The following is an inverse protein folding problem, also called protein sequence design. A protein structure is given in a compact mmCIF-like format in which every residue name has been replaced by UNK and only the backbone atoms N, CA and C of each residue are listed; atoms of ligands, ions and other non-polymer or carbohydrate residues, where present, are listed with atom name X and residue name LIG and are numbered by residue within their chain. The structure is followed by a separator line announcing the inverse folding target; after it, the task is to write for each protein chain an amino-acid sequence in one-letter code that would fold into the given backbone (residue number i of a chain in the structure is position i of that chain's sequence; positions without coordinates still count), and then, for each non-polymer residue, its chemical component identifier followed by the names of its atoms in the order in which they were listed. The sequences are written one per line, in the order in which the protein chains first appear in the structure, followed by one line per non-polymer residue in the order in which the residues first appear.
data_IF_755045500884
#
_entry.id   IF_755045500884
#
_cell.length_a   1.000
_cell.length_b   1.000
_cell.length_c   1.000
_cell.angle_alpha   90.00
_cell.angle_beta   90.00
_cell.angle_gamma   90.00
#
_symmetry.space_group_name_H-M   'P 1'
#
loop_
_entity.id
_entity.type
_entity.pdbx_description
1 polymer ?
#
# COMPACT_ATOMS: atom_id res chain seq x y z
N UNK A 1 -36.49 12.85 -25.11
CA UNK A 1 -35.10 12.86 -24.58
C UNK A 1 -33.98 11.95 -24.74
N UNK A 2 -32.58 12.17 -25.53
CA UNK A 2 -32.00 11.23 -26.37
C UNK A 2 -30.92 10.76 -24.95
N UNK A 3 -31.15 9.38 -24.35
CA UNK A 3 -30.55 9.16 -23.45
C UNK A 3 -29.22 9.08 -24.29
N UNK A 4 -28.28 9.84 -24.01
CA UNK A 4 -26.87 10.26 -24.74
C UNK A 4 -26.15 9.48 -23.93
N UNK A 5 -25.42 8.49 -24.02
CA UNK A 5 -24.55 7.72 -22.76
C UNK A 5 -23.32 8.71 -22.82
N UNK A 6 -23.05 9.52 -22.37
CA UNK A 6 -21.63 10.07 -22.03
C UNK A 6 -20.56 9.37 -21.80
N UNK A 7 -19.32 9.16 -22.41
CA UNK A 7 -17.90 8.29 -22.11
C UNK A 7 -17.50 9.35 -20.69
N UNK A 8 -17.39 8.33 -19.81
CA UNK A 8 -16.59 8.85 -18.85
C UNK A 8 -15.16 8.04 -18.84
N UNK A 9 -14.22 8.97 -18.49
CA UNK A 9 -12.48 8.75 -18.54
C UNK A 9 -12.17 8.27 -17.26
N UNK A 10 -11.47 6.84 -17.27
CA UNK A 10 -11.07 5.70 -15.98
C UNK A 10 -9.52 5.97 -16.00
N UNK A 11 -9.20 6.36 -14.58
CA UNK A 11 -7.94 6.14 -14.06
C UNK A 11 -7.77 5.21 -13.38
N UNK A 12 -6.52 5.13 -12.91
CA UNK A 12 -5.85 3.98 -11.74
C UNK A 12 -5.05 4.90 -10.87
N UNK A 13 -5.14 4.77 -9.50
CA UNK A 13 -4.63 5.51 -8.31
C UNK A 13 -4.01 4.53 -7.41
N UNK A 14 -2.62 4.61 -7.14
CA UNK A 14 -1.94 3.69 -6.54
C UNK A 14 -1.67 4.33 -4.81
N UNK A 15 -2.16 3.80 -3.73
CA UNK A 15 -1.57 4.29 -2.82
C UNK A 15 -0.14 2.96 -2.31
N UNK A 16 0.70 3.54 -2.05
CA UNK A 16 2.29 2.74 -1.49
C UNK A 16 2.73 3.49 -0.47
N UNK A 17 2.18 2.01 0.28
CA UNK A 17 2.89 2.64 1.82
C UNK A 17 4.20 1.63 2.49
N UNK A 18 4.79 2.21 3.05
CA UNK A 18 6.18 1.70 3.24
C UNK A 18 5.99 2.30 4.80
N UNK A 19 7.17 1.87 5.62
CA UNK A 19 7.70 2.07 7.14
C UNK A 19 9.09 2.60 6.90
N UNK A 20 9.34 3.45 7.18
CA UNK A 20 10.91 4.33 6.62
C UNK A 20 11.20 5.19 8.03
N UNK A 21 12.28 4.92 8.73
CA UNK A 21 12.21 5.51 9.72
C UNK A 21 11.76 6.00 10.69
N UNK A 22 11.18 4.64 11.06
CA UNK A 22 10.24 4.95 12.60
C UNK A 22 8.82 5.14 12.10
N UNK A 23 8.47 5.71 10.97
CA UNK A 23 7.21 6.51 10.29
C UNK A 23 6.57 5.63 9.56
N UNK A 24 5.01 5.60 9.35
CA UNK A 24 4.49 5.15 8.26
C UNK A 24 4.59 5.87 7.51
N UNK A 25 5.03 5.87 6.38
CA UNK A 25 5.23 7.01 4.55
C UNK A 25 4.54 6.66 3.60
N UNK A 26 3.55 6.81 2.60
CA UNK A 26 3.20 6.96 1.28
C UNK A 26 4.48 7.65 0.11
N UNK A 27 4.24 6.97 -0.44
CA UNK A 27 4.58 7.28 -1.87
C UNK A 27 4.05 8.38 -2.50
N UNK A 28 4.57 9.61 -2.73
CA UNK A 28 3.72 10.80 -3.29
C UNK A 28 4.79 11.15 -4.79
N UNK A 29 4.24 11.44 -5.81
CA UNK A 29 4.68 12.40 -6.97
C UNK A 29 4.37 13.73 -6.71
N UNK A 30 4.69 14.62 -7.29
CA UNK A 30 4.73 16.45 -7.81
C UNK A 30 3.68 16.24 -9.16
N UNK A 31 2.66 16.40 -9.90
CA UNK A 31 2.15 17.07 -10.80
C UNK A 31 2.76 17.62 -11.73
N UNK A 32 3.09 17.18 -12.87
CA UNK A 32 3.72 18.22 -13.89
C UNK A 32 2.71 19.36 -15.18
N UNK A 33 2.01 19.08 -15.13
CA UNK A 33 0.26 19.31 -15.57
C UNK A 33 -0.47 19.75 -15.06
N UNK A 34 -1.52 20.24 -15.51
CA UNK A 34 -2.79 21.18 -15.49
C UNK A 34 -3.71 20.11 -14.76
N UNK A 35 -5.01 20.03 -14.09
CA UNK A 35 -4.99 20.91 -13.35
C UNK A 35 -4.40 20.40 -11.98
N UNK A 36 -4.05 21.59 -11.01
CA UNK A 36 -2.86 21.39 -9.67
C UNK A 36 -1.73 20.87 -10.23
N UNK A 37 -1.32 21.21 -10.95
CA UNK A 37 0.18 21.84 -11.42
C UNK A 37 1.32 21.83 -10.20
N UNK A 38 2.20 21.25 -9.92
CA UNK A 38 2.98 21.62 -9.16
C UNK A 38 3.07 21.02 -7.16
N UNK A 39 1.30 20.27 -7.49
CA UNK A 39 0.92 20.01 -5.83
C UNK A 39 1.49 18.61 -6.10
N UNK A 40 1.45 18.07 -4.66
CA UNK A 40 1.23 16.50 -4.77
C UNK A 40 0.33 15.64 -4.93
N UNK A 41 0.51 14.40 -4.86
CA UNK A 41 -0.60 13.42 -5.76
C UNK A 41 -0.19 12.17 -5.15
N UNK A 42 -1.26 10.96 -5.53
CA UNK A 42 -0.68 9.83 -5.29
C UNK A 42 -0.52 9.16 -7.08
N UNK A 43 0.99 8.30 -7.18
CA UNK A 43 0.83 8.05 -8.54
C UNK A 43 -0.47 7.69 -9.36
N UNK A 44 -0.81 8.30 -9.88
CA UNK A 44 -2.45 8.04 -11.21
C UNK A 44 -2.17 8.23 -12.78
N UNK A 45 -2.33 7.69 -13.14
CA UNK A 45 -2.97 7.88 -15.14
C UNK A 45 -4.11 7.19 -15.22
N UNK A 46 -4.69 7.90 -16.86
CA UNK A 46 -5.37 7.27 -17.56
C UNK A 46 -5.03 6.14 -17.82
N UNK A 47 -6.47 4.77 -18.08
CA UNK A 47 -6.29 3.48 -18.47
C UNK A 47 -6.74 3.84 -19.91
N UNK A 48 -5.43 2.82 -20.64
CA UNK A 48 -5.33 3.07 -21.87
C UNK A 48 -6.19 1.90 -22.88
N UNK A 49 -6.79 2.18 -23.78
CA UNK A 49 -7.75 1.03 -24.99
C UNK A 49 -7.01 -0.15 -24.82
N UNK A 50 -6.01 -0.49 -24.69
CA UNK A 50 -5.24 -1.94 -25.00
C UNK A 50 -4.67 -2.35 -23.45
N UNK A 51 -5.13 -1.76 -22.48
CA UNK A 51 -4.53 -2.70 -21.01
C UNK A 51 -5.87 -2.64 -19.82
N UNK A 52 -5.76 -3.60 -19.31
CA UNK A 52 -6.61 -3.91 -18.07
C UNK A 52 -6.13 -2.87 -16.92
N UNK A 53 -7.28 -2.85 -15.58
CA UNK A 53 -6.98 -1.98 -14.57
C UNK A 53 -5.34 -2.73 -14.18
N UNK A 54 -5.22 -3.96 -13.78
CA UNK A 54 -4.08 -4.51 -13.00
C UNK A 54 -2.81 -3.74 -13.76
N UNK A 55 -3.04 -4.22 -15.10
CA UNK A 55 -1.77 -3.47 -16.40
C UNK A 55 -1.51 -1.82 -16.12
N UNK A 56 -3.02 -1.54 -16.22
CA UNK A 56 -2.75 0.18 -16.16
C UNK A 56 -2.39 0.40 -14.88
N UNK A 57 -2.41 -0.21 -13.63
CA UNK A 57 -1.68 0.35 -12.27
C UNK A 57 0.04 0.57 -12.24
N UNK A 58 0.44 -0.94 -12.54
CA UNK A 58 1.62 -1.25 -12.57
C UNK A 58 2.19 -0.64 -13.31
N UNK A 59 1.68 -0.17 -14.82
CA UNK A 59 2.40 0.49 -15.76
C UNK A 59 2.70 1.73 -14.89
N UNK A 60 2.05 2.17 -14.94
CA UNK A 60 1.55 4.32 -13.96
C UNK A 60 2.29 4.29 -13.03
N UNK A 61 2.77 3.15 -11.71
CA UNK A 61 3.30 3.66 -10.97
C UNK A 61 5.00 3.28 -11.22
N UNK A 62 5.32 2.63 -12.17
CA UNK A 62 6.22 2.47 -12.90
C UNK A 62 6.85 3.55 -13.94
N UNK A 63 6.07 4.09 -14.45
CA UNK A 63 5.90 5.07 -15.32
C UNK A 63 6.35 6.64 -14.35
N UNK A 64 5.73 6.38 -13.32
CA UNK A 64 5.88 8.01 -12.52
C UNK A 64 6.98 7.70 -11.15
N UNK A 65 7.38 6.59 -10.47
CA UNK A 65 8.07 6.40 -9.50
C UNK A 65 9.49 5.02 -9.80
N UNK A 66 9.13 4.58 -10.91
CA UNK A 66 10.66 3.75 -10.98
C UNK A 66 10.03 2.24 -10.45
N UNK A 67 8.94 2.33 -9.74
CA UNK A 67 8.54 1.39 -8.72
C UNK A 67 7.91 0.01 -9.75
N UNK A 68 8.72 -1.05 -9.64
CA UNK A 68 7.89 -2.67 -10.36
C UNK A 68 7.96 -3.30 -9.51
N UNK A 69 7.19 -5.08 -10.07
CA UNK A 69 7.62 -6.01 -9.51
C UNK A 69 7.23 -6.11 -7.75
N UNK A 70 5.98 -5.07 -7.72
CA UNK A 70 4.97 -5.25 -6.44
C UNK A 70 4.14 -5.65 -6.63
N UNK A 71 2.95 -6.17 -5.95
CA UNK A 71 2.07 -6.61 -5.44
C UNK A 71 1.07 -5.53 -5.22
N UNK A 72 -0.01 -5.40 -6.37
CA UNK A 72 -0.70 -4.24 -6.00
C UNK A 72 -2.30 -4.86 -5.82
N UNK A 73 -3.04 -4.45 -5.04
CA UNK A 73 -4.35 -4.65 -4.56
C UNK A 73 -5.58 -3.91 -5.01
N UNK A 74 -6.33 -4.08 -5.78
CA UNK A 74 -7.72 -3.20 -5.65
C UNK A 74 -8.10 -3.00 -4.46
N UNK A 75 -7.99 -1.50 -4.03
CA UNK A 75 -8.93 -0.41 -2.86
C UNK A 75 -10.15 -0.67 -3.17
N UNK A 76 -10.42 0.51 -3.75
CA UNK A 76 -12.10 0.86 -4.17
C UNK A 76 -12.10 1.46 -5.34
N UNK A 77 -13.43 1.96 -5.72
CA UNK A 77 -13.89 2.86 -6.86
C UNK A 77 -14.13 3.95 -6.69
N UNK A 78 -13.44 5.26 -6.68
CA UNK A 78 -13.97 6.85 -6.34
C UNK A 78 -14.54 7.14 -7.25
N UNK A 79 -15.57 7.43 -7.46
CA UNK A 79 -16.75 7.94 -8.62
C UNK A 79 -17.36 9.00 -8.23
N UNK A 80 -17.15 9.71 -7.38
CA UNK A 80 -17.84 11.42 -7.13
C UNK A 80 -17.36 11.99 -8.16
N UNK A 81 -18.89 12.85 -8.73
CA UNK A 81 -19.03 13.35 -9.57
C UNK A 81 -17.70 14.62 -10.05
N UNK A 82 -17.17 15.41 -8.56
CA UNK A 82 -16.72 16.48 -8.16
C UNK A 82 -15.51 16.36 -8.04
N UNK A 83 -15.20 14.67 -8.13
CA UNK A 83 -13.43 14.86 -7.68
C UNK A 83 -11.96 15.42 -8.26
N UNK A 84 -13.17 15.50 -9.84
CA UNK A 84 -12.23 16.31 -10.97
C UNK A 84 -12.77 17.19 -11.96
N UNK A 85 -11.89 18.37 -11.43
CA UNK A 85 -12.52 19.77 -11.28
C UNK A 85 -13.36 20.52 -13.40
N UNK A 86 -12.41 19.65 -14.13
CA UNK A 86 -12.81 19.63 -15.65
C UNK A 86 -13.51 18.42 -16.23
N UNK A 87 -13.30 17.16 -16.16
CA UNK A 87 -14.35 15.96 -16.39
C UNK A 87 -14.37 15.00 -15.57
N UNK A 88 -15.91 14.48 -15.92
CA UNK A 88 -16.30 13.23 -14.60
C UNK A 88 -15.27 12.30 -15.48
N UNK A 89 -14.52 11.89 -13.92
CA UNK A 89 -13.30 10.98 -13.90
C UNK A 89 -13.54 9.74 -12.82
N UNK A 90 -13.65 8.60 -13.21
CA UNK A 90 -14.02 7.51 -12.15
C UNK A 90 -12.61 7.07 -12.20
N UNK A 91 -12.24 6.92 -10.80
CA UNK A 91 -10.98 6.33 -10.54
C UNK A 91 -11.07 5.02 -9.78
N UNK A 92 -10.51 3.69 -10.25
CA UNK A 92 -10.09 2.40 -9.50
C UNK A 92 -8.76 2.74 -8.70
N UNK A 93 -8.44 3.05 -7.47
CA UNK A 93 -7.63 2.78 -6.53
C UNK A 93 -7.34 1.82 -6.66
N UNK A 94 -5.80 1.54 -6.04
CA UNK A 94 -4.86 0.41 -5.75
C UNK A 94 -4.26 1.14 -4.36
N UNK A 95 -3.72 -0.75 -3.88
CA UNK A 95 -2.64 -0.07 -2.95
C UNK A 95 -1.49 -1.54 -2.96
N UNK A 96 -0.51 -1.04 -2.03
CA UNK A 96 0.32 -2.00 -1.43
C UNK A 96 1.35 -1.45 -0.62
N UNK A 97 1.63 -2.56 0.26
CA UNK A 97 2.69 -2.31 1.78
C UNK A 97 3.85 -3.26 1.46
N UNK A 98 4.57 -2.13 1.46
CA UNK A 98 6.32 -2.68 0.47
C UNK A 98 7.13 -2.57 1.55
N UNK A 99 8.18 -2.83 2.03
CA UNK A 99 9.75 -2.46 2.45
C UNK A 99 10.02 -1.48 1.63
N UNK A 100 10.58 -0.36 1.95
CA UNK A 100 11.71 0.73 1.46
C UNK A 100 12.47 0.23 0.68
N UNK A 101 12.80 -0.99 0.91
CA UNK A 101 14.15 -1.60 0.46
C UNK A 101 14.04 -2.45 -0.32
N UNK A 102 13.24 -2.87 -0.95
CA UNK A 102 12.90 -3.98 -1.99
C UNK A 102 12.44 -3.37 -3.17
N UNK A 103 12.24 -1.67 -2.92
CA UNK A 103 11.93 -1.09 -4.15
C UNK A 103 12.95 0.47 -4.57
N UNK A 104 13.40 0.11 -5.70
CA UNK A 104 14.08 1.61 -6.36
C UNK A 104 13.34 2.27 -6.37
N UNK A 105 12.90 3.21 -5.30
CA UNK A 105 12.51 4.85 -5.81
C UNK A 105 13.64 4.98 -5.99
N UNK A 106 13.96 6.34 -7.11
CA UNK A 106 14.15 7.20 -7.46
C UNK A 106 13.95 8.50 -7.07
N UNK A 107 14.50 8.70 -5.08
CA UNK A 107 13.87 9.96 -4.89
C UNK A 107 14.36 10.83 -5.10
N UNK A 108 13.23 12.08 -5.53
CA UNK A 108 13.48 13.47 -6.76
C UNK A 108 12.55 14.46 -6.16
N UNK A 109 12.99 15.92 -6.70
CA UNK A 109 11.84 17.01 -6.27
C UNK A 109 10.77 16.37 -6.68
N UNK A 110 10.29 15.70 -7.46
CA UNK A 110 9.13 15.30 -8.06
C UNK A 110 8.49 13.85 -7.20
N UNK A 111 9.67 13.09 -6.42
CA UNK A 111 8.73 11.43 -6.47
C UNK A 111 9.36 11.27 -4.92
N UNK A 112 8.96 11.54 -3.76
CA UNK A 112 9.27 11.58 -2.19
C UNK A 112 8.33 10.59 -1.57
N UNK A 113 8.91 10.18 -0.33
CA UNK A 113 8.04 9.83 0.76
C UNK A 113 7.90 10.51 1.94
N UNK A 114 6.73 10.66 2.26
CA UNK A 114 5.63 11.66 3.02
C UNK A 114 5.29 10.83 4.36
N UNK A 115 5.40 11.32 5.46
CA UNK A 115 4.90 10.83 6.77
C UNK A 115 3.29 10.97 6.59
N UNK A 116 2.04 9.88 6.48
CA UNK A 116 0.86 9.74 6.65
C UNK A 116 0.09 10.73 7.47
N UNK A 117 0.41 11.11 8.45
CA UNK A 117 0.39 11.95 9.54
C UNK A 117 0.60 13.51 9.49
N UNK A 118 1.35 13.55 8.51
CA UNK A 118 2.07 15.32 8.07
C UNK A 118 2.25 14.98 6.40
N UNK A 119 0.95 15.06 5.80
CA UNK A 119 0.73 15.03 4.44
C UNK A 119 0.55 16.41 3.62
N UNK A 120 1.93 16.88 2.72
CA UNK A 120 1.75 18.37 2.10
C UNK A 120 0.15 18.36 1.28
N UNK A 121 -0.31 19.70 0.81
CA UNK A 121 -1.67 19.87 0.34
C UNK A 121 -1.48 18.68 -1.17
N UNK A 122 -2.72 17.85 -1.06
CA UNK A 122 -2.60 17.25 -2.42
C UNK A 122 -3.39 17.77 -3.31
N UNK A 123 -3.28 17.10 -4.64
CA UNK A 123 -4.40 17.31 -5.70
C UNK A 123 -5.59 16.24 -5.61
N UNK A 124 -6.64 17.31 -6.52
CA UNK A 124 -8.22 16.09 -6.43
C UNK A 124 -8.33 15.44 -4.87
N UNK A 125 -8.91 14.73 -4.97
CA UNK A 125 -9.57 13.40 -3.65
C UNK A 125 -8.53 12.80 -3.25
N UNK A 126 -7.15 12.83 -3.59
CA UNK A 126 -6.11 11.80 -3.04
C UNK A 126 -5.87 11.64 -1.56
N UNK A 127 -6.12 12.67 -0.52
CA UNK A 127 -6.23 12.32 0.66
C UNK A 127 -7.09 11.70 1.48
N UNK A 128 -8.38 12.25 0.84
CA UNK A 128 -9.06 10.69 1.02
C UNK A 128 -9.16 9.51 0.45
N UNK A 129 -8.21 9.36 -0.53
CA UNK A 129 -8.01 7.95 -1.58
C UNK A 129 -7.10 7.17 -0.01
N UNK A 130 -6.10 7.67 -0.01
CA UNK A 130 -4.90 8.03 1.07
C UNK A 130 -5.51 6.97 2.58
N UNK A 131 -6.70 8.04 3.05
CA UNK A 131 -7.10 7.68 4.36
C UNK A 131 -7.98 6.29 4.15
N UNK A 132 -8.81 6.53 3.31
CA UNK A 132 -9.88 5.05 3.19
C UNK A 132 -8.36 3.67 2.52
N UNK A 133 -7.61 3.78 2.17
CA UNK A 133 -6.07 2.96 1.90
C UNK A 133 -6.02 2.78 3.55
N UNK A 134 -5.37 3.79 4.66
CA UNK A 134 -5.35 3.62 6.03
C UNK A 134 -6.17 2.72 6.58
N UNK A 135 -7.16 3.07 6.45
CA UNK A 135 -8.57 2.29 7.22
C UNK A 135 -8.50 0.82 6.82
N UNK A 136 -8.60 1.27 5.45
CA UNK A 136 -8.42 -0.63 4.91
C UNK A 136 -7.48 -1.29 5.57
N UNK A 137 -6.43 -0.91 5.46
CA UNK A 137 -5.37 -1.78 6.02
C UNK A 137 -5.43 -2.17 7.49
N UNK A 138 -5.80 -0.92 8.32
CA UNK A 138 -6.38 -0.89 9.94
C UNK A 138 -6.81 -2.25 10.20
N UNK A 139 -7.94 -2.77 9.34
CA UNK A 139 -9.49 -3.25 9.17
C UNK A 139 -8.70 -4.52 9.03
N UNK A 140 -7.71 -4.92 7.95
CA UNK A 140 -7.07 -6.09 7.74
C UNK A 140 -6.41 -6.50 8.79
N UNK A 141 -5.45 -5.99 8.87
CA UNK A 141 -4.68 -6.14 10.66
C UNK A 141 -4.87 -6.56 11.60
N UNK A 142 -6.52 -6.46 11.67
CA UNK A 142 -7.64 -6.85 13.43
C UNK A 142 -7.65 -8.15 12.60
N UNK A 143 -7.80 -8.57 11.39
CA UNK A 143 -8.25 -9.81 10.86
C UNK A 143 -7.50 -10.99 10.04
N UNK A 144 -5.79 -10.36 9.84
CA UNK A 144 -5.08 -10.39 9.38
C UNK A 144 -4.14 -10.48 9.29
N UNK A 145 -2.24 -11.06 9.48
CA UNK A 145 -1.28 -10.82 9.24
C UNK A 145 -0.60 -9.96 8.04
N UNK A 146 -1.53 -9.02 7.59
CA UNK A 146 -1.31 -8.73 5.94
C UNK A 146 0.07 -7.86 6.32
N UNK A 147 0.86 -7.24 7.44
CA UNK A 147 2.02 -6.43 7.98
C UNK A 147 3.28 -7.30 7.29
N UNK A 148 3.28 -8.80 7.04
CA UNK A 148 3.98 -9.54 6.37
C UNK A 148 5.14 -8.91 5.65
N UNK A 149 4.51 -8.51 4.53
CA UNK A 149 5.23 -7.87 3.81
C UNK A 149 5.91 -6.53 3.52
N UNK A 150 5.68 -6.13 5.26
CA UNK A 150 6.93 -5.16 5.59
C UNK A 150 8.25 -5.35 6.32
N UNK A 151 8.17 -7.08 6.44
CA UNK A 151 8.99 -7.55 7.43
C UNK A 151 10.18 -7.86 6.19
N UNK A 152 11.39 -8.11 6.80
CA UNK A 152 12.46 -9.20 6.34
C UNK A 152 12.03 -10.46 6.30
N UNK A 153 12.54 -11.81 5.71
CA UNK A 153 12.35 -13.73 5.84
C UNK A 153 12.36 -13.63 6.87
N UNK A 154 12.83 -13.21 7.71
CA UNK A 154 13.54 -13.17 9.09
C UNK A 154 13.19 -12.14 9.78
N UNK A 155 12.21 -11.68 10.61
CA UNK A 155 12.09 -10.61 11.91
C UNK A 155 11.80 -11.05 13.33
N UNK A 156 11.67 -10.05 14.28
CA UNK A 156 11.29 -10.34 15.73
C UNK A 156 10.05 -10.06 15.64
N UNK A 157 9.63 -10.37 16.91
CA UNK A 157 8.20 -9.70 17.71
C UNK A 157 7.92 -8.51 17.83
N UNK A 158 8.82 -7.71 18.19
CA UNK A 158 9.03 -6.19 19.05
C UNK A 158 9.18 -5.47 17.39
N UNK A 159 9.91 -5.73 16.55
CA UNK A 159 9.40 -5.17 14.89
C UNK A 159 8.74 -5.04 14.61
N UNK A 160 7.68 -6.57 14.43
CA UNK A 160 6.55 -6.29 14.12
C UNK A 160 5.47 -5.99 15.24
N UNK A 161 5.58 -5.99 16.54
CA UNK A 161 5.15 -4.78 17.24
C UNK A 161 5.31 -3.73 16.71
N UNK A 162 6.33 -2.57 16.32
CA UNK A 162 6.36 -1.45 16.31
C UNK A 162 5.77 -1.11 15.26
N UNK A 163 5.43 -1.98 13.86
CA UNK A 163 4.85 -2.00 12.45
C UNK A 163 3.59 -2.18 12.88
N UNK A 164 3.05 -3.03 13.63
CA UNK A 164 1.31 -2.80 13.86
C UNK A 164 0.76 -1.38 15.01
N UNK A 165 2.02 -1.16 15.38
CA UNK A 165 1.75 0.23 16.39
C UNK A 165 1.64 1.51 15.24
N UNK A 166 2.68 1.46 14.44
CA UNK A 166 2.61 2.55 13.70
C UNK A 166 1.29 2.20 12.23
N UNK A 167 1.02 1.48 11.80
CA UNK A 167 -0.08 1.23 11.51
C UNK A 167 -1.36 1.80 11.40
N UNK A 168 -1.96 1.34 12.88
CA UNK A 168 -2.97 1.48 13.86
C UNK A 168 -3.08 2.97 14.56
N UNK A 169 -1.94 3.25 14.49
CA UNK A 169 -1.95 4.77 15.36
C UNK A 169 -1.70 5.06 16.62
N UNK A 170 -1.28 3.32 17.12
CA UNK A 170 -1.74 3.52 18.62
C UNK A 170 -0.50 2.34 19.44
N UNK A 171 -0.19 2.67 20.70
CA UNK A 171 0.76 1.75 21.26
C UNK A 171 -0.30 0.09 21.68
N UNK A 172 0.60 -0.94 21.81
CA UNK A 172 -0.18 -2.18 21.98
C UNK A 172 0.36 -2.66 23.26
N UNK A 173 -0.47 -3.19 24.12
CA UNK A 173 -0.36 -4.18 25.11
C UNK A 173 1.12 -5.21 25.04
N UNK A 174 2.15 -5.36 25.03
CA UNK A 174 3.33 -6.21 24.99
C UNK A 174 2.95 -7.81 24.60
N UNK A 175 2.31 -8.23 26.10
CA UNK A 175 2.15 -9.17 26.32
C UNK A 175 0.46 -9.79 25.21
N UNK A 176 -0.45 -9.06 25.33
CA UNK A 176 -1.43 -9.51 24.61
C UNK A 176 -1.14 -9.74 23.29
N UNK A 177 -0.72 -8.41 22.61
CA UNK A 177 -0.16 -8.88 21.23
C UNK A 177 0.46 -9.72 20.99
N UNK A 178 1.89 -10.10 21.67
CA UNK A 178 2.19 -11.55 21.50
C UNK A 178 1.87 -12.97 21.94
N UNK A 179 0.78 -13.02 22.88
CA UNK A 179 -0.40 -13.67 22.56
C UNK A 179 -1.05 -14.09 21.64
N UNK A 180 -1.68 -13.22 21.16
CA UNK A 180 -2.43 -12.94 19.30
C UNK A 180 -1.35 -13.78 18.57
N UNK A 181 -0.24 -12.54 18.41
CA UNK A 181 0.23 -12.59 16.90
C UNK A 181 1.26 -14.55 16.81
N UNK A 182 1.32 -15.50 18.08
CA UNK A 182 2.12 -16.39 18.24
C UNK A 182 1.01 -17.40 17.74
N UNK A 183 -0.45 -16.95 18.00
CA UNK A 183 -1.78 -17.86 17.54
C UNK A 183 -1.74 -17.91 15.82
N UNK A 184 -1.23 -16.85 15.07
CA UNK A 184 -1.61 -16.22 13.71
C UNK A 184 -1.02 -17.74 13.21
N UNK A 185 -2.21 -17.77 11.86
CA UNK A 185 -1.74 -19.49 10.94
C UNK A 185 -0.71 -18.67 10.00
N UNK A 186 0.51 -19.76 10.06
CA UNK A 186 1.75 -19.48 8.52
C UNK A 186 2.77 -18.65 9.55
N UNK A 187 2.78 -17.97 10.45
CA UNK A 187 3.43 -17.94 11.16
C UNK A 187 4.62 -19.07 12.26
N UNK A 188 5.74 -18.96 12.30
CA UNK A 188 6.48 -19.67 12.15
C UNK A 188 7.80 -19.65 13.54
N UNK A 189 8.17 -19.64 14.18
CA UNK A 189 9.18 -19.40 14.99
C UNK A 189 10.48 -20.20 14.70
N UNK A 190 11.81 -19.55 14.55
CA UNK A 190 13.14 -19.93 14.13
C UNK A 190 13.96 -20.54 15.74
N UNK A 191 14.55 -21.42 15.38
CA UNK A 191 16.20 -21.59 16.34
C UNK A 191 17.13 -20.56 16.05
N UNK A 192 16.94 -19.18 15.81
CA UNK A 192 17.69 -18.52 15.73
C UNK A 192 17.25 -17.05 16.15
N UNK A 193 18.15 -16.30 16.48
CA UNK A 193 18.59 -15.68 17.48
C UNK A 193 18.57 -13.90 16.17
N UNK A 194 18.45 -12.62 17.03
CA UNK A 194 18.90 -11.57 16.09
C UNK A 194 20.43 -10.88 16.73
N UNK A 195 20.75 -10.94 15.09
CA UNK A 195 22.71 -10.27 16.14
C UNK A 195 22.75 -8.63 16.39
N UNK A 196 21.39 -8.53 17.26
CA UNK A 196 21.55 -7.18 17.88
C UNK A 196 22.72 -7.22 19.17
N UNK A 197 23.16 -5.95 19.19
CA UNK A 197 23.84 -5.45 20.10
C UNK A 197 23.46 -5.51 22.36
N UNK A 198 22.44 -5.89 21.60
CA UNK A 198 20.92 -6.17 22.75
C UNK A 198 21.89 -6.97 23.70
N UNK A 199 22.10 -6.89 25.28
CA UNK A 199 22.29 -7.86 26.56
C UNK A 199 21.62 -9.30 26.24
N UNK A 200 20.28 -9.55 25.36
CA UNK A 200 19.70 -10.48 25.01
C UNK A 200 19.57 -10.64 23.65
N UNK A 201 19.93 -11.18 22.91
CA UNK A 201 19.18 -11.42 21.55
C UNK A 201 17.84 -11.79 21.30
N UNK A 202 17.00 -11.57 20.59
CA UNK A 202 15.46 -11.53 20.16
C UNK A 202 15.41 -12.55 19.46
N UNK A 203 14.21 -13.54 19.53
CA UNK A 203 14.39 -14.91 18.51
C UNK A 203 13.39 -14.09 17.49
N UNK A 204 14.25 -14.67 16.68
CA UNK A 204 13.45 -14.94 15.00
C UNK A 204 12.08 -15.70 14.36
N UNK A 205 11.44 -15.05 13.85
CA UNK A 205 9.95 -15.35 13.54
C UNK A 205 10.15 -15.67 11.42
N UNK A 206 9.60 -16.34 11.27
CA UNK A 206 9.08 -15.89 9.74
C UNK A 206 7.90 -16.41 9.59
N UNK A 207 7.65 -16.16 8.33
CA UNK A 207 5.98 -16.42 7.81
C UNK A 207 6.33 -17.44 6.49
N UNK A 208 5.29 -18.73 6.46
CA UNK A 208 5.61 -19.54 5.47
C UNK A 208 4.98 -18.87 4.21
N UNK A 209 6.15 -18.84 3.29
CA UNK A 209 5.64 -18.57 2.26
C UNK A 209 4.67 -19.02 1.46
N UNK A 210 4.63 -20.50 1.32
CA UNK A 210 3.90 -21.37 0.48
C UNK A 210 2.66 -21.03 0.53
N UNK A 211 2.14 -20.87 1.70
CA UNK A 211 0.36 -20.15 2.47
C UNK A 211 0.36 -19.27 1.67
N UNK A 212 1.47 -17.72 1.62
CA UNK A 212 0.62 -16.64 1.42
C UNK A 212 0.78 -17.01 -0.34
N UNK A 213 1.75 -17.53 -1.01
CA UNK A 213 1.86 -17.70 -2.32
C UNK A 213 0.57 -18.29 -2.90
N UNK A 214 0.23 -19.19 -2.37
CA UNK A 214 -1.32 -19.53 -2.39
C UNK A 214 -2.51 -19.19 -2.04
N UNK A 215 -2.80 -18.47 -0.82
CA UNK A 215 -3.61 -17.49 -1.13
C UNK A 215 -3.44 -16.08 -1.96
N UNK A 216 -2.64 -15.57 -2.05
CA UNK A 216 -2.25 -14.49 -3.60
C UNK A 216 -2.71 -15.58 -4.42
N UNK A 217 -2.17 -16.88 -5.01
CA UNK A 217 -2.94 -17.43 -5.85
C UNK A 217 -4.25 -17.80 -6.15
N UNK A 218 -5.27 -18.02 -5.26
CA UNK A 218 -6.51 -18.40 -4.76
C UNK A 218 -6.62 -16.77 -5.13
N UNK A 219 -6.78 -15.90 -4.48
CA UNK A 219 -7.09 -14.66 -5.37
C UNK A 219 -7.35 -13.95 -6.50
N UNK A 220 -6.26 -14.27 -7.11
CA UNK A 220 -5.73 -14.24 -8.60
C UNK A 220 -6.85 -15.15 -9.46
N UNK A 221 -7.42 -16.42 -9.01
CA UNK A 221 -7.62 -17.60 -9.68
C UNK A 221 -9.51 -17.42 -9.34
N UNK A 222 -9.73 -16.79 -8.62
CA UNK A 222 -10.98 -16.32 -8.55
C UNK A 222 -11.72 -15.50 -9.22
N UNK A 223 -10.89 -14.42 -9.37
CA UNK A 223 -11.63 -12.99 -10.43
C UNK A 223 -11.12 -13.36 -11.67
N UNK A 224 -10.67 -14.60 -11.94
CA UNK A 224 -10.38 -15.10 -13.39
C UNK A 224 -11.86 -16.28 -13.81
N UNK A 225 -12.31 -16.39 -12.91
CA UNK A 225 -13.85 -17.44 -12.65
C UNK A 225 -15.22 -16.44 -13.37
N UNK A 226 -15.49 -15.60 -13.21
CA UNK A 226 -16.22 -15.10 -13.83
C UNK A 226 -16.57 -14.14 -14.95
#
# INVERSE_FOLDING_TARGET
MSNEIKTHEITVDTVILTIKNGNLKVLLVKRDNEPFKGKWAIPGGYVRMSEDLDAAAMRVLKEKTNVDNIYLEQLYTFGDPLRHPVSRVITCAYFALIRAEDVNVVTTDNVSWHDVNDLPALAFDHKEIIQYSLKRTRERLEMCPVAYQLFNEKFTLTEMQKAYELIMGKTLDKRNFRKKVIQTEGLSELEEFSKSTSKRPARLYTFDNIRLNSKRAHFIKKEKKC
#
